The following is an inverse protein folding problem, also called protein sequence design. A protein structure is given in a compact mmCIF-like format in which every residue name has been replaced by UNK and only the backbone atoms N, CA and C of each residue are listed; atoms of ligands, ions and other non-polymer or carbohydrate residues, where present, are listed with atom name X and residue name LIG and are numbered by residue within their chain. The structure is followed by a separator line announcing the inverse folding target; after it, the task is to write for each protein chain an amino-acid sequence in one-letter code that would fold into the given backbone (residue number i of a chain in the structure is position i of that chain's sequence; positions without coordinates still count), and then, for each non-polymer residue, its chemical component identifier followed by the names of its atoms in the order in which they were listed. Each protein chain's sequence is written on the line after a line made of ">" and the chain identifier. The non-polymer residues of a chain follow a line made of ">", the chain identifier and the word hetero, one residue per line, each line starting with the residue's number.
data_IF_516678582895
#
_entry.id   IF_516678582895
#
_cell.length_a   1.000
_cell.length_b   1.000
_cell.length_c   1.000
_cell.angle_alpha   90.00
_cell.angle_beta   90.00
_cell.angle_gamma   90.00
#
_symmetry.space_group_name_H-M   'P 1'
#
loop_
_entity.id
_entity.type
_entity.pdbx_description
1 polymer ?
#
# COMPACT_ATOMS: atom_id res chain seq x y z
N UNK A 1 -2.43 -16.88 -16.28
CA UNK A 1 -3.27 -17.78 -17.41
C UNK A 1 -4.24 -17.40 -18.47
N UNK A 2 -5.77 -17.52 -17.30
CA UNK A 2 -6.89 -17.27 -17.69
C UNK A 2 -6.87 -16.01 -18.74
N UNK A 3 -6.76 -14.63 -17.70
CA UNK A 3 -6.44 -13.75 -18.43
C UNK A 3 -6.12 -13.48 -19.88
N UNK A 4 -4.76 -13.73 -19.85
CA UNK A 4 -3.93 -13.98 -21.46
C UNK A 4 -4.45 -14.60 -22.08
N UNK A 5 -5.34 -15.88 -22.17
CA UNK A 5 -5.74 -17.17 -22.87
C UNK A 5 -7.19 -16.41 -23.61
N UNK A 6 -8.13 -15.50 -22.42
CA UNK A 6 -9.27 -14.68 -22.70
C UNK A 6 -8.82 -13.89 -24.23
N UNK A 7 -7.55 -12.78 -23.88
CA UNK A 7 -7.35 -11.94 -24.36
C UNK A 7 -7.38 -12.26 -25.67
N UNK A 8 -6.37 -13.39 -26.23
CA UNK A 8 -6.00 -14.12 -27.32
C UNK A 8 -7.34 -14.02 -28.18
N UNK A 9 -8.41 -15.17 -27.34
CA UNK A 9 -9.54 -15.44 -27.68
C UNK A 9 -10.86 -14.04 -28.30
N UNK A 10 -10.73 -13.25 -27.57
CA UNK A 10 -11.12 -11.94 -28.40
C UNK A 10 -10.47 -11.03 -29.61
N UNK A 11 -9.19 -11.27 -29.64
CA UNK A 11 -8.45 -10.64 -30.84
C UNK A 11 -9.06 -11.56 -31.85
N UNK A 12 -8.87 -13.18 -31.88
CA UNK A 12 -9.29 -14.02 -32.89
C UNK A 12 -10.97 -14.32 -33.24
N UNK A 13 -11.86 -13.67 -32.32
CA UNK A 13 -13.00 -13.79 -32.27
C UNK A 13 -13.77 -12.83 -31.96
N UNK A 14 -14.76 -11.67 -33.16
CA UNK A 14 -14.77 -10.72 -32.95
C UNK A 14 -16.87 -10.54 -32.49
N UNK A 15 -16.98 -11.92 -32.50
CA UNK A 15 -18.27 -12.08 -31.65
C UNK A 15 -18.37 -12.38 -30.16
N UNK A 16 -17.12 -12.26 -29.60
CA UNK A 16 -16.66 -12.63 -28.19
C UNK A 16 -16.32 -10.99 -27.81
N UNK A 17 -15.97 -10.27 -28.47
CA UNK A 17 -16.00 -8.60 -28.79
C UNK A 17 -17.44 -7.69 -28.35
N UNK A 18 -18.36 -8.83 -28.98
CA UNK A 18 -20.01 -8.14 -28.65
C UNK A 18 -20.71 -8.40 -27.31
N UNK A 19 -20.30 -9.76 -27.25
CA UNK A 19 -20.43 -10.54 -25.81
C UNK A 19 -19.94 -9.65 -24.64
N UNK A 20 -18.93 -9.75 -24.71
CA UNK A 20 -18.03 -8.44 -23.69
C UNK A 20 -18.40 -7.20 -23.48
N UNK A 21 -19.50 -6.41 -24.34
CA UNK A 21 -20.08 -5.60 -24.19
C UNK A 21 -21.12 -5.36 -23.75
N UNK A 22 -21.85 -6.76 -24.06
CA UNK A 22 -23.17 -7.34 -23.39
C UNK A 22 -22.98 -7.30 -21.63
N UNK A 23 -22.09 -8.02 -21.45
CA UNK A 23 -21.51 -8.46 -20.03
C UNK A 23 -21.23 -7.02 -19.34
N UNK A 24 -20.45 -6.50 -19.57
CA UNK A 24 -20.01 -5.03 -19.23
C UNK A 24 -21.14 -4.44 -18.48
N UNK A 25 -21.94 -4.22 -20.10
CA UNK A 25 -23.63 -3.36 -19.81
C UNK A 25 -24.27 -3.89 -18.47
N UNK A 26 -24.57 -5.41 -18.73
CA UNK A 26 -25.27 -5.92 -17.51
C UNK A 26 -24.51 -5.40 -16.25
N UNK A 27 -23.12 -5.69 -16.06
CA UNK A 27 -22.12 -5.65 -14.51
C UNK A 27 -22.66 -4.31 -14.29
N UNK A 28 -22.96 -2.75 -15.08
CA UNK A 28 -22.87 -1.39 -14.68
C UNK A 28 -24.62 -0.91 -14.34
N UNK A 29 -25.27 -1.93 -15.24
CA UNK A 29 -26.77 -1.41 -15.28
C UNK A 29 -27.49 -2.39 -14.50
N UNK A 30 -27.44 -3.53 -14.17
CA UNK A 30 -27.97 -4.72 -13.80
C UNK A 30 -28.59 -5.26 -15.21
N UNK A 31 -28.67 -6.82 -15.07
CA UNK A 31 -28.92 -7.83 -15.86
C UNK A 31 -30.73 -7.46 -16.11
N UNK A 32 -31.15 -7.15 -17.46
CA UNK A 32 -32.66 -7.52 -17.46
C UNK A 32 -32.98 -9.29 -17.52
N UNK A 33 -33.26 -9.71 -16.97
CA UNK A 33 -33.07 -11.86 -16.91
C UNK A 33 -34.18 -11.78 -18.07
N UNK A 34 -33.77 -12.16 -19.48
CA UNK A 34 -34.59 -12.96 -20.34
C UNK A 34 -33.42 -13.71 -21.07
N UNK A 35 -33.50 -14.69 -20.31
CA UNK A 35 -32.70 -15.86 -20.56
C UNK A 35 -31.05 -15.82 -20.97
N UNK A 36 -30.66 -15.78 -19.43
CA UNK A 36 -28.41 -15.94 -20.00
C UNK A 36 -28.31 -16.27 -18.22
N UNK A 37 -26.58 -16.14 -18.45
CA UNK A 37 -26.48 -16.31 -17.02
C UNK A 37 -26.45 -15.00 -16.52
N UNK A 38 -26.63 -14.92 -14.82
CA UNK A 38 -26.90 -13.33 -14.39
C UNK A 38 -25.41 -13.25 -14.31
N UNK A 39 -24.40 -12.53 -14.88
CA UNK A 39 -23.37 -12.06 -15.66
C UNK A 39 -23.05 -11.08 -13.94
N UNK A 40 -23.82 -10.18 -13.70
CA UNK A 40 -23.63 -9.24 -12.18
C UNK A 40 -22.96 -10.25 -11.17
N UNK A 41 -23.92 -11.30 -10.66
CA UNK A 41 -23.89 -12.47 -9.71
C UNK A 41 -22.53 -12.85 -9.79
N UNK A 42 -22.26 -13.53 -11.26
CA UNK A 42 -21.47 -14.13 -11.49
C UNK A 42 -19.83 -13.18 -11.49
N UNK A 43 -19.80 -12.12 -11.88
CA UNK A 43 -18.84 -11.14 -12.01
C UNK A 43 -18.41 -10.60 -10.11
N UNK A 44 -19.15 -10.63 -9.19
CA UNK A 44 -19.35 -10.21 -8.04
C UNK A 44 -18.99 -11.28 -7.18
N UNK A 45 -19.53 -12.48 -7.47
CA UNK A 45 -18.49 -13.80 -6.59
C UNK A 45 -17.18 -13.66 -7.48
N UNK A 46 -16.94 -13.96 -8.80
CA UNK A 46 -15.41 -13.88 -9.24
C UNK A 46 -14.50 -12.75 -8.47
N UNK A 47 -15.26 -11.90 -8.11
CA UNK A 47 -14.42 -10.56 -7.59
C UNK A 47 -13.72 -11.02 -6.16
N UNK A 48 -14.93 -11.37 -5.63
CA UNK A 48 -14.99 -11.51 -4.06
C UNK A 48 -13.97 -12.75 -3.80
N UNK A 49 -14.02 -13.62 -4.81
CA UNK A 49 -12.91 -14.77 -4.29
C UNK A 49 -11.80 -14.55 -4.59
N UNK A 50 -11.31 -13.24 -5.66
CA UNK A 50 -10.19 -12.74 -6.08
C UNK A 50 -9.63 -11.80 -5.14
N UNK A 51 -10.50 -10.85 -4.42
CA UNK A 51 -10.48 -10.10 -3.32
C UNK A 51 -9.44 -11.07 -1.84
N UNK A 52 -10.53 -11.87 -1.82
CA UNK A 52 -10.32 -13.06 -0.77
C UNK A 52 -8.70 -13.48 -0.78
N UNK A 53 -8.32 -13.65 -1.88
CA UNK A 53 -6.71 -14.36 -2.38
C UNK A 53 -6.01 -13.26 -2.14
N UNK A 54 -6.03 -12.29 -2.78
CA UNK A 54 -5.43 -10.94 -2.31
C UNK A 54 -5.35 -10.68 -1.04
N UNK A 55 -6.32 -10.61 -0.16
CA UNK A 55 -6.11 -10.35 1.66
C UNK A 55 -5.05 -11.58 2.06
N UNK A 56 -4.92 -12.53 1.50
CA UNK A 56 -4.36 -13.68 2.28
C UNK A 56 -3.07 -13.38 1.78
N UNK A 57 -2.61 -12.80 0.55
CA UNK A 57 -1.69 -12.40 -0.19
C UNK A 57 -0.94 -11.44 0.92
N UNK A 58 -1.71 -10.34 1.02
CA UNK A 58 -1.69 -8.79 2.05
C UNK A 58 -1.04 -9.75 3.41
N UNK A 59 -2.18 -10.06 4.04
CA UNK A 59 -1.66 -11.18 5.37
C UNK A 59 -0.50 -11.48 5.46
N UNK A 60 0.24 -12.35 4.43
CA UNK A 60 1.66 -12.61 4.18
C UNK A 60 2.44 -11.37 4.62
N UNK A 61 2.54 -10.35 4.33
CA UNK A 61 3.22 -9.05 4.60
C UNK A 61 2.87 -8.51 5.51
N UNK A 62 2.26 -8.60 6.15
CA UNK A 62 1.57 -8.31 7.26
C UNK A 62 0.81 -6.56 6.76
N UNK A 63 0.10 -6.51 5.74
CA UNK A 63 -0.23 -5.53 5.00
C UNK A 63 -2.32 -6.02 5.77
N UNK A 64 -2.42 -5.14 6.11
CA UNK A 64 -4.12 -4.92 6.94
C UNK A 64 -4.88 -3.55 6.21
N UNK A 65 -6.18 -4.05 5.97
CA UNK A 65 -7.12 -3.07 5.14
C UNK A 65 -8.11 -2.42 6.79
N UNK A 66 -8.87 -1.54 6.49
CA UNK A 66 -10.07 -0.98 7.20
C UNK A 66 -11.41 -0.93 6.48
N UNK A 67 -11.70 -0.82 5.27
CA UNK A 67 -12.45 -0.77 4.48
C UNK A 67 -12.12 -1.46 3.02
N UNK A 68 -12.92 -2.28 2.50
CA UNK A 68 -13.33 -2.52 0.87
C UNK A 68 -14.48 -1.80 -0.12
N UNK A 69 -13.86 -1.47 -0.78
CA UNK A 69 -14.80 -0.36 -1.84
C UNK A 69 -14.69 -1.29 -2.88
N UNK A 70 -16.42 -0.69 -3.32
CA UNK A 70 -16.58 -2.17 -4.89
C UNK A 70 -16.88 -0.41 -6.04
N UNK A 71 -16.20 -0.74 -6.99
CA UNK A 71 -16.67 0.60 -8.39
C UNK A 71 -18.27 0.34 -8.48
N UNK A 72 -18.76 -1.08 -8.45
CA UNK A 72 -19.98 -1.46 -8.66
C UNK A 72 -21.02 -0.29 -7.78
N UNK A 73 -20.00 -0.31 -6.26
CA UNK A 73 -21.28 0.05 -5.48
C UNK A 73 -21.37 2.03 -5.12
N UNK A 74 -20.63 2.24 -6.03
CA UNK A 74 -19.80 3.68 -6.98
C UNK A 74 -20.95 4.06 -7.85
N UNK A 75 -21.57 3.12 -8.69
CA UNK A 75 -22.63 3.28 -9.80
C UNK A 75 -23.86 2.97 -9.28
N UNK A 76 -24.28 2.04 -8.60
CA UNK A 76 -25.53 1.61 -8.50
C UNK A 76 -26.19 2.58 -7.04
N UNK A 77 -25.24 2.74 -6.22
CA UNK A 77 -25.60 4.43 -5.51
C UNK A 77 -25.98 5.55 -6.11
N UNK A 78 -25.25 5.40 -6.98
CA UNK A 78 -26.16 5.94 -8.11
C UNK A 78 -25.13 7.79 -7.89
N UNK A 79 -24.32 7.25 -7.48
CA UNK A 79 -23.13 8.65 -7.00
C UNK A 79 -22.40 9.57 -8.15
N UNK A 80 -22.34 8.29 -9.01
CA UNK A 80 -21.64 9.11 -10.44
C UNK A 80 -22.96 9.60 -10.86
N UNK A 81 -24.05 9.22 -11.18
CA UNK A 81 -25.24 10.17 -12.13
C UNK A 81 -25.36 11.55 -11.06
N UNK A 82 -25.26 11.68 -9.97
CA UNK A 82 -25.19 12.96 -9.01
C UNK A 82 -23.96 14.16 -9.38
N UNK A 83 -22.62 13.42 -9.39
CA UNK A 83 -21.25 14.09 -9.60
C UNK A 83 -21.48 14.71 -11.12
N UNK A 84 -22.19 13.64 -11.80
CA UNK A 84 -22.02 14.29 -13.37
C UNK A 84 -23.23 15.27 -13.91
N UNK A 85 -24.37 15.37 -13.09
CA UNK A 85 -25.43 16.44 -12.94
C UNK A 85 -24.40 17.64 -12.63
N UNK A 86 -23.82 17.31 -11.41
CA UNK A 86 -23.19 18.47 -10.50
C UNK A 86 -22.20 19.31 -11.57
N UNK A 87 -21.44 18.67 -12.65
CA UNK A 87 -20.38 19.17 -13.61
C UNK A 87 -21.26 19.71 -14.69
N UNK A 88 -22.19 19.39 -15.02
CA UNK A 88 -23.32 19.78 -15.86
C UNK A 88 -23.75 20.84 -15.43
N UNK A 89 -24.35 21.30 -14.28
CA UNK A 89 -24.78 22.76 -13.93
C UNK A 89 -23.63 23.14 -13.92
N UNK A 90 -22.83 23.21 -13.34
CA UNK A 90 -21.36 24.22 -13.24
C UNK A 90 -21.15 24.31 -14.62
N UNK A 91 -21.44 23.63 -15.55
CA UNK A 91 -21.06 24.23 -17.42
C UNK A 91 -19.73 23.90 -17.40
N UNK A 92 -18.94 22.32 -16.22
CA UNK A 92 -17.64 22.28 -16.10
C UNK A 92 -17.16 21.27 -17.82
N UNK A 93 -18.62 20.51 -18.64
CA UNK A 93 -18.61 20.02 -19.88
C UNK A 93 -18.79 20.19 -20.52
N UNK A 94 -18.29 19.78 -21.95
CA UNK A 94 -18.49 20.35 -22.93
C UNK A 94 -18.66 18.56 -23.91
N UNK A 95 -19.58 18.74 -24.80
CA UNK A 95 -19.98 17.82 -25.66
C UNK A 95 -19.75 18.02 -27.49
N UNK A 96 -18.24 18.07 -27.68
CA UNK A 96 -17.95 18.13 -29.39
C UNK A 96 -19.04 16.78 -30.12
N UNK A 97 -19.02 17.67 -31.25
CA UNK A 97 -19.92 17.40 -32.17
C UNK A 97 -19.58 16.77 -33.36
N UNK A 98 -17.62 17.30 -33.42
CA UNK A 98 -16.70 16.74 -34.40
C UNK A 98 -15.22 16.49 -33.83
N UNK A 99 -14.63 15.55 -34.38
CA UNK A 99 -12.83 15.46 -34.33
C UNK A 99 -13.07 14.10 -33.07
N UNK A 100 -12.11 13.82 -32.57
CA UNK A 100 -11.81 12.35 -31.81
C UNK A 100 -12.50 12.40 -30.70
N UNK A 101 -12.84 13.24 -29.77
CA UNK A 101 -14.22 13.03 -28.85
C UNK A 101 -15.25 13.19 -28.81
N UNK A 102 -15.96 13.45 -30.24
CA UNK A 102 -17.25 13.34 -30.81
C UNK A 102 -18.50 12.74 -29.98
N UNK A 103 -18.96 13.53 -29.40
CA UNK A 103 -20.37 12.38 -28.92
C UNK A 103 -19.90 12.11 -27.14
N UNK A 104 -18.54 12.71 -26.99
CA UNK A 104 -17.79 12.16 -25.64
C UNK A 104 -17.93 13.51 -25.02
N UNK A 105 -18.83 13.23 -23.77
CA UNK A 105 -18.58 14.29 -22.39
C UNK A 105 -17.18 14.37 -21.96
N UNK A 106 -16.77 15.55 -22.16
CA UNK A 106 -14.91 15.81 -21.80
C UNK A 106 -14.87 17.07 -20.66
N UNK A 107 -14.24 17.19 -19.47
CA UNK A 107 -13.60 17.94 -19.51
C UNK A 107 -12.59 18.81 -19.72
N UNK A 108 -13.03 20.02 -20.09
CA UNK A 108 -11.54 21.10 -20.89
C UNK A 108 -10.70 20.90 -19.69
N UNK A 109 -9.43 21.23 -19.99
CA UNK A 109 -8.30 21.20 -19.04
C UNK A 109 -7.59 21.97 -20.00
N UNK A 110 -7.07 23.41 -20.05
CA UNK A 110 -6.67 24.45 -20.71
C UNK A 110 -5.20 23.78 -21.29
N UNK A 111 -4.63 25.06 -22.25
CA UNK A 111 -3.53 24.94 -22.90
C UNK A 111 -2.34 24.55 -21.95
N UNK A 112 -2.02 23.23 -21.75
CA UNK A 112 -1.16 22.48 -20.76
C UNK A 112 -0.93 21.15 -21.87
N UNK A 113 0.68 21.26 -21.78
CA UNK A 113 1.46 19.89 -22.21
C UNK A 113 0.73 18.90 -21.17
N UNK A 114 0.28 17.58 -21.64
CA UNK A 114 -0.05 16.58 -21.08
C UNK A 114 0.55 15.32 -22.03
N UNK A 115 1.63 14.79 -21.71
CA UNK A 115 2.17 13.95 -22.45
C UNK A 115 1.50 12.72 -22.36
N UNK A 116 -0.36 11.91 -23.16
CA UNK A 116 -0.69 10.58 -22.84
C UNK A 116 0.42 9.43 -23.22
N UNK A 117 0.48 8.40 -22.97
CA UNK A 117 1.08 7.52 -23.22
C UNK A 117 0.60 7.22 -25.10
N UNK A 118 -0.29 7.73 -25.66
CA UNK A 118 -0.70 7.46 -26.80
C UNK A 118 -0.38 7.87 -28.28
N UNK A 119 0.28 9.78 -27.52
CA UNK A 119 1.33 10.49 -28.03
C UNK A 119 -0.12 11.20 -28.68
N UNK A 120 -1.35 11.39 -28.45
CA UNK A 120 -2.10 12.52 -28.47
C UNK A 120 -2.08 13.54 -27.60
N UNK A 121 -2.03 14.92 -28.20
CA UNK A 121 -1.83 15.96 -27.56
C UNK A 121 -3.52 16.20 -27.34
N UNK A 122 -4.17 15.87 -26.89
CA UNK A 122 -5.77 16.41 -26.35
C UNK A 122 -5.58 16.95 -24.85
N UNK A 123 -5.70 18.07 -24.33
CA UNK A 123 -5.67 18.81 -23.24
C UNK A 123 -7.15 18.12 -22.36
N UNK A 124 -7.59 17.79 -23.23
CA UNK A 124 -9.02 17.62 -22.77
C UNK A 124 -9.47 15.89 -22.11
N UNK A 125 -10.30 15.89 -20.88
CA UNK A 125 -9.91 14.53 -20.32
C UNK A 125 -11.46 14.34 -20.58
N UNK A 126 -12.01 12.67 -21.43
CA UNK A 126 -13.41 12.37 -21.46
C UNK A 126 -14.08 11.58 -19.83
N UNK A 127 -14.43 11.83 -19.89
CA UNK A 127 -15.68 11.52 -18.96
C UNK A 127 -16.31 10.04 -19.16
N UNK A 128 -17.29 10.63 -20.27
CA UNK A 128 -18.54 9.80 -20.44
C UNK A 128 -18.02 9.31 -22.00
N UNK A 129 -17.87 8.65 -22.80
CA UNK A 129 -17.54 7.60 -23.99
C UNK A 129 -19.24 8.66 -24.49
N UNK A 130 -19.00 8.10 -26.01
CA UNK A 130 -20.27 8.29 -27.12
C UNK A 130 -21.16 6.75 -26.80
N UNK A 131 -21.11 5.92 -26.53
CA UNK A 131 -22.10 5.19 -25.69
C UNK A 131 -22.61 4.94 -24.28
N UNK A 132 -22.21 6.30 -23.49
CA UNK A 132 -22.56 6.55 -22.52
C UNK A 132 -21.98 5.99 -21.01
N UNK A 133 -20.72 5.38 -21.32
CA UNK A 133 -19.86 4.16 -20.32
C UNK A 133 -19.03 5.12 -20.01
N UNK A 134 -19.35 5.62 -18.67
CA UNK A 134 -18.26 6.17 -17.88
C UNK A 134 -16.84 5.58 -17.60
N UNK A 135 -15.79 6.89 -17.70
CA UNK A 135 -14.16 5.92 -17.47
C UNK A 135 -14.05 6.00 -15.94
N UNK A 136 -13.05 5.47 -15.76
CA UNK A 136 -12.43 5.74 -14.93
C UNK A 136 -12.27 6.91 -13.75
N UNK A 137 -11.53 7.71 -14.53
CA UNK A 137 -11.58 9.23 -13.69
C UNK A 137 -12.60 9.85 -13.83
N UNK A 138 -13.65 9.66 -14.21
CA UNK A 138 -15.18 9.51 -13.90
C UNK A 138 -15.72 9.49 -12.74
N UNK A 139 -15.40 8.31 -12.11
CA UNK A 139 -15.92 7.12 -11.32
C UNK A 139 -14.52 7.77 -10.15
N UNK A 140 -13.41 7.90 -9.85
CA UNK A 140 -12.54 8.45 -9.45
C UNK A 140 -13.07 10.02 -8.43
N UNK A 141 -13.67 10.68 -9.33
CA UNK A 141 -14.13 11.92 -9.45
C UNK A 141 -14.97 11.74 -8.37
N UNK A 142 -16.28 10.68 -8.27
CA UNK A 142 -17.24 10.30 -7.60
C UNK A 142 -16.82 9.78 -5.79
N UNK A 143 -15.93 9.43 -6.33
CA UNK A 143 -15.03 8.53 -5.01
C UNK A 143 -14.19 9.06 -4.29
N UNK A 144 -13.53 10.44 -4.76
CA UNK A 144 -13.15 11.38 -3.96
C UNK A 144 -13.96 11.92 -3.42
N UNK A 145 -15.37 12.70 -3.78
CA UNK A 145 -16.33 13.21 -2.89
C UNK A 145 -16.73 12.32 -2.24
N UNK A 146 -16.92 11.66 -2.06
CA UNK A 146 -17.36 10.65 -1.12
C UNK A 146 -16.28 10.45 0.17
N UNK A 147 -15.06 10.54 -0.11
CA UNK A 147 -14.06 10.37 0.85
C UNK A 147 -13.86 11.34 1.60
N UNK A 148 -14.12 12.48 1.11
CA UNK A 148 -14.17 13.65 1.95
C UNK A 148 -15.76 13.79 3.04
N UNK A 149 -16.31 13.17 2.50
CA UNK A 149 -18.14 13.39 3.10
C UNK A 149 -18.74 14.35 2.80
N UNK A 150 -18.41 14.53 1.03
CA UNK A 150 -19.13 15.56 0.43
C UNK A 150 -20.58 15.04 -0.19
N UNK A 151 -20.75 13.54 0.09
CA UNK A 151 -22.19 12.55 -0.23
C UNK A 151 -23.01 12.65 0.79
N UNK A 152 -22.56 13.77 1.65
CA UNK A 152 -24.22 14.32 2.80
C UNK A 152 -24.43 15.06 1.84
N UNK A 153 -23.75 15.96 1.19
CA UNK A 153 -24.93 17.18 0.44
C UNK A 153 -25.93 16.51 -0.16
N UNK A 154 -26.80 17.37 0.18
CA UNK A 154 -28.37 17.52 -0.75
C UNK A 154 -28.32 17.05 -1.84
N UNK A 155 -27.48 17.67 -2.79
CA UNK A 155 -27.06 17.46 -4.33
C UNK A 155 -26.25 16.09 -4.51
N UNK A 156 -25.84 15.57 -4.14
CA UNK A 156 -24.79 14.08 -4.19
C UNK A 156 -25.05 13.15 -2.85
N UNK A 157 -26.25 13.68 -1.95
CA UNK A 157 -26.48 12.62 -0.97
C UNK A 157 -26.44 11.31 -0.81
N UNK A 158 -25.96 10.41 -1.06
CA UNK A 158 -25.93 8.67 -1.17
C UNK A 158 -25.50 8.30 0.50
N UNK A 159 -26.37 7.44 0.46
CA UNK A 159 -26.31 5.90 1.37
C UNK A 159 -25.62 5.06 1.59
N UNK A 160 -24.20 5.01 1.81
CA UNK A 160 -23.68 3.61 2.12
C UNK A 160 -23.58 3.39 3.43
N UNK A 161 -24.00 1.72 3.32
CA UNK A 161 -23.92 0.91 4.57
C UNK A 161 -22.62 -0.34 4.25
N UNK A 162 -21.66 0.17 5.81
CA UNK A 162 -20.76 -0.55 6.02
C UNK A 162 -21.04 -1.59 7.27
N UNK A 163 -20.44 -3.10 6.48
CA UNK A 163 -20.83 -4.37 7.25
C UNK A 163 -19.75 -4.96 7.22
N UNK A 164 -19.24 -5.84 8.79
CA UNK A 164 -18.58 -6.78 8.41
C UNK A 164 -18.43 -7.66 7.60
N UNK A 165 -16.62 -7.71 6.62
CA UNK A 165 -16.57 -8.41 5.78
C UNK A 165 -15.78 -9.81 6.73
N UNK A 166 -14.98 -9.85 7.94
CA UNK A 166 -13.93 -10.25 8.32
C UNK A 166 -13.41 -10.25 9.33
N UNK A 167 -12.93 -10.92 10.31
CA UNK A 167 -11.55 -10.18 10.85
C UNK A 167 -10.39 -10.80 10.28
N UNK A 168 -8.95 -9.87 10.09
CA UNK A 168 -8.00 -10.30 9.64
C UNK A 168 -7.46 -10.67 10.47
N UNK A 169 -5.78 -11.21 10.31
CA UNK A 169 -5.25 -11.62 11.24
C UNK A 169 -4.04 -11.21 12.25
N UNK A 170 -4.30 -9.92 12.23
CA UNK A 170 -4.21 -9.52 13.31
C UNK A 170 -5.29 -9.04 14.32
N UNK A 171 -6.32 -9.45 14.12
CA UNK A 171 -7.32 -9.60 14.92
C UNK A 171 -8.42 -8.50 14.97
N UNK A 172 -7.83 -6.99 13.41
CA UNK A 172 -9.04 -6.17 13.19
C UNK A 172 -9.63 -6.76 12.61
N UNK A 173 -11.35 -5.80 12.76
CA UNK A 173 -12.35 -5.94 11.35
C UNK A 173 -11.89 -5.67 10.48
N UNK A 174 -11.98 -6.09 9.35
CA UNK A 174 -12.61 -5.81 7.85
C UNK A 174 -13.64 -5.69 7.60
N UNK A 175 -14.00 -3.95 7.39
CA UNK A 175 -15.47 -3.97 6.45
C UNK A 175 -15.30 -3.48 4.70
N UNK A 176 -16.55 -3.99 4.89
CA UNK A 176 -16.44 -3.39 3.15
C UNK A 176 -18.05 -2.66 2.74
N UNK A 177 -17.91 -1.69 1.78
CA UNK A 177 -18.97 -1.23 1.31
C UNK A 177 -20.30 -1.70 0.38
N UNK A 178 -21.30 -1.56 1.47
CA UNK A 178 -22.68 -1.86 0.71
C UNK A 178 -23.33 -1.02 -0.05
N UNK A 179 -25.15 -0.89 -0.77
CA UNK A 179 -25.54 -0.03 -1.50
C UNK A 179 -26.89 -0.55 -0.39
N UNK A 180 -27.94 0.46 -0.56
CA UNK A 180 -29.32 -0.30 -0.27
C UNK A 180 -29.48 -1.17 -0.56
N UNK A 181 -29.32 -1.27 -1.88
CA UNK A 181 -29.94 -2.15 -2.82
C UNK A 181 -29.38 -3.83 -2.66
N UNK A 182 -27.91 -3.73 -1.97
CA UNK A 182 -27.03 -4.93 -1.85
C UNK A 182 -27.10 -5.36 -0.51
N UNK A 183 -28.17 -5.19 0.32
CA UNK A 183 -28.46 -5.71 1.70
C UNK A 183 -29.85 -6.10 1.25
N UNK A 184 -29.80 -7.24 1.51
CA UNK A 184 -30.85 -7.75 1.82
C UNK A 184 -31.19 -7.70 3.62
N UNK A 185 -32.54 -7.57 4.35
CA UNK A 185 -32.69 -7.67 5.58
C UNK A 185 -31.68 -7.98 6.48
N UNK A 186 -30.44 -7.57 6.93
CA UNK A 186 -29.76 -8.09 7.64
C UNK A 186 -29.69 -7.47 8.85
N UNK A 187 -30.21 -7.80 10.10
CA UNK A 187 -30.55 -7.07 11.26
C UNK A 187 -29.05 -6.73 11.74
N UNK A 188 -27.76 -6.83 11.22
CA UNK A 188 -26.78 -6.19 11.33
C UNK A 188 -26.65 -4.28 10.79
N UNK A 189 -27.06 -3.95 11.49
CA UNK A 189 -26.77 -2.31 11.86
C UNK A 189 -25.92 -1.97 11.36
N UNK A 190 -24.91 -1.57 10.07
CA UNK A 190 -24.41 -0.98 9.68
C UNK A 190 -24.46 0.46 10.20
N UNK A 191 -23.04 0.85 10.32
CA UNK A 191 -22.60 2.08 10.98
C UNK A 191 -22.79 3.14 9.58
N UNK A 192 -24.06 4.00 8.56
CA UNK A 192 -23.43 4.86 7.53
C UNK A 192 -22.18 5.52 7.75
N UNK A 193 -22.11 6.07 8.65
CA UNK A 193 -20.98 7.24 8.83
C UNK A 193 -19.70 6.66 9.45
N UNK A 194 -19.25 5.37 9.87
CA UNK A 194 -18.24 5.04 10.28
C UNK A 194 -17.10 5.20 9.28
N UNK A 195 -17.07 5.61 7.79
CA UNK A 195 -16.55 5.99 6.84
C UNK A 195 -16.82 7.08 5.87
N UNK A 196 -15.54 7.73 4.89
CA UNK A 196 -15.34 9.09 4.84
C UNK A 196 -15.01 10.03 5.90
N UNK A 197 -15.50 11.43 5.19
CA UNK A 197 -15.21 12.29 5.95
C UNK A 197 -13.52 12.87 6.48
N UNK A 198 -12.66 12.35 5.49
CA UNK A 198 -11.12 12.42 5.80
C UNK A 198 -10.99 13.86 5.40
N UNK A 199 -10.47 14.58 6.22
CA UNK A 199 -9.68 15.86 6.00
C UNK A 199 -8.58 16.15 5.46
N UNK A 200 -7.91 14.54 4.61
CA UNK A 200 -6.76 14.58 3.94
C UNK A 200 -6.91 13.36 3.03
N UNK A 201 -7.05 13.31 2.14
CA UNK A 201 -7.01 11.58 0.96
C UNK A 201 -5.96 12.08 0.24
N UNK A 202 -5.29 10.91 0.73
CA UNK A 202 -3.87 10.35 0.41
C UNK A 202 -4.24 9.05 -1.43
N UNK A 203 -4.00 9.33 -2.19
CA UNK A 203 -3.92 8.15 -3.22
C UNK A 203 -2.53 7.59 -3.54
N UNK A 204 -2.72 6.63 -3.35
CA UNK A 204 -1.37 5.64 -3.29
C UNK A 204 -1.40 5.13 -4.84
N UNK A 205 -1.10 5.56 -6.08
CA UNK A 205 -0.94 4.98 -7.03
C UNK A 205 0.37 5.47 -8.10
N UNK A 206 0.48 4.10 -9.06
CA UNK A 206 1.42 4.73 -10.15
C UNK A 206 1.63 5.74 -10.70
N UNK A 207 2.99 6.16 -10.91
CA UNK A 207 3.10 7.63 -11.49
C UNK A 207 2.67 7.92 -12.81
N UNK A 208 2.45 6.46 -13.62
CA UNK A 208 1.68 6.97 -15.07
C UNK A 208 0.21 7.25 -14.71
N UNK A 209 -0.77 7.66 -13.35
CA UNK A 209 -1.79 8.02 -13.50
C UNK A 209 -1.63 9.22 -12.98
N UNK A 210 -0.74 9.94 -12.90
CA UNK A 210 -0.50 11.59 -12.32
C UNK A 210 -1.76 12.23 -13.31
N UNK A 211 -1.81 12.58 -14.69
CA UNK A 211 -2.36 13.01 -15.01
C UNK A 211 -3.93 12.55 -15.03
N UNK A 212 -5.12 11.68 -14.59
CA UNK A 212 -6.25 11.19 -14.27
C UNK A 212 -6.24 12.06 -12.45
N UNK A 213 -4.74 11.68 -11.91
CA UNK A 213 -5.32 12.37 -9.83
C UNK A 213 -5.63 13.73 -10.67
N UNK A 214 -4.91 14.23 -10.88
CA UNK A 214 -4.78 16.21 -11.39
C UNK A 214 -6.29 16.05 -12.01
N UNK A 215 -6.61 15.49 -12.87
CA UNK A 215 -8.01 15.73 -13.07
C UNK A 215 -9.47 15.80 -12.10
N UNK A 216 -9.34 14.48 -11.23
CA UNK A 216 -9.91 14.75 -10.24
C UNK A 216 -9.97 16.02 -9.31
N UNK A 217 -8.78 16.64 -9.03
CA UNK A 217 -8.47 16.96 -7.98
C UNK A 217 -8.74 18.53 -8.74
N UNK A 218 -8.44 18.49 -9.98
CA UNK A 218 -9.62 19.95 -10.66
C UNK A 218 -10.62 19.87 -10.75
N UNK A 219 -11.41 18.73 -10.85
CA UNK A 219 -12.89 18.71 -11.45
C UNK A 219 -12.98 18.97 -9.49
N UNK A 220 -12.75 19.07 -8.69
CA UNK A 220 -13.07 19.07 -6.98
C UNK A 220 -13.02 20.90 -6.82
N UNK A 221 -11.43 21.36 -7.52
CA UNK A 221 -11.79 22.89 -7.33
C UNK A 221 -12.58 23.54 -8.29
N UNK A 222 -13.26 22.91 -9.26
CA UNK A 222 -13.84 23.72 -10.19
C UNK A 222 -15.58 23.24 -9.62
N UNK A 223 -15.58 22.62 -9.01
CA UNK A 223 -16.84 22.30 -8.18
C UNK A 223 -17.50 23.24 -6.95
N UNK A 224 -15.84 23.67 -6.67
CA UNK A 224 -15.95 25.00 -5.28
C UNK A 224 -15.17 24.36 -4.56
N UNK A 225 -15.00 22.95 -4.44
CA UNK A 225 -14.68 22.32 -3.24
C UNK A 225 -12.48 22.08 -3.28
N UNK A 226 -12.58 23.69 -2.67
CA UNK A 226 -10.99 24.19 -3.07
C UNK A 226 -10.11 23.66 -1.96
N UNK A 227 -10.63 23.69 -0.51
CA UNK A 227 -10.02 22.73 0.49
C UNK A 227 -9.91 21.29 0.31
N UNK A 228 -10.82 20.58 -0.39
CA UNK A 228 -10.90 19.04 -0.20
C UNK A 228 -9.81 18.31 -2.10
N UNK A 229 -9.51 19.39 -2.53
CA UNK A 229 -8.89 20.04 -3.91
C UNK A 229 -7.16 19.42 -3.27
N UNK A 230 -6.99 20.82 -2.30
CA UNK A 230 -5.46 20.74 -1.58
C UNK A 230 -5.61 19.43 -0.90
N UNK A 231 -6.59 19.03 0.08
CA UNK A 231 -6.17 18.14 0.71
C UNK A 231 -5.80 16.35 0.06
N UNK A 232 -6.39 16.71 -1.40
CA UNK A 232 -6.22 15.69 -2.20
C UNK A 232 -4.49 15.24 -2.62
N UNK A 233 -4.12 14.18 -2.24
CA UNK A 233 -2.55 13.95 -2.36
C UNK A 233 -2.82 12.41 -3.25
N UNK A 234 -2.08 12.98 -4.54
CA UNK A 234 -1.42 11.47 -5.47
C UNK A 234 -0.20 10.98 -4.94
N UNK A 235 -0.04 10.14 -3.57
CA UNK A 235 1.47 9.73 -3.93
C UNK A 235 1.53 9.01 -4.42
N UNK A 236 2.33 9.06 -5.26
CA UNK A 236 2.69 8.73 -6.81
C UNK A 236 4.50 7.62 -6.59
N UNK A 237 4.32 6.36 -6.99
CA UNK A 237 5.85 5.48 -6.74
C UNK A 237 5.92 5.27 -8.36
N UNK A 238 7.12 4.30 -8.21
CA UNK A 238 7.70 4.10 -9.98
C UNK A 238 7.36 2.50 -9.80
N UNK A 239 7.78 1.82 -11.01
CA UNK A 239 8.05 0.23 -10.94
C UNK A 239 8.59 -0.37 -10.48
N UNK A 240 8.24 -1.41 -9.68
CA UNK A 240 8.94 -2.59 -9.05
C UNK A 240 9.36 -3.74 -10.17
N UNK A 241 10.59 -4.11 -10.46
CA UNK A 241 10.66 -4.83 -11.52
C UNK A 241 11.52 -5.40 -10.76
N UNK A 242 12.09 -6.97 -11.23
CA UNK A 242 13.02 -7.75 -10.37
C UNK A 242 14.67 -7.65 -11.70
N UNK A 243 15.83 -8.13 -10.49
CA UNK A 243 16.76 -8.41 -10.99
C UNK A 243 16.87 -9.40 -12.15
N UNK A 244 18.06 -10.04 -12.95
CA UNK A 244 17.81 -11.07 -13.47
C UNK A 244 18.24 -12.12 -13.06
N UNK A 245 19.21 -11.82 -11.91
CA UNK A 245 19.17 -13.08 -10.85
C UNK A 245 18.13 -13.66 -10.01
N UNK A 246 17.21 -12.91 -9.85
CA UNK A 246 15.83 -12.88 -9.07
C UNK A 246 14.84 -13.02 -10.53
N UNK A 247 14.59 -12.88 -11.30
CA UNK A 247 13.70 -12.96 -12.59
C UNK A 247 14.38 -14.60 -12.90
N UNK A 248 15.54 -14.91 -12.89
CA UNK A 248 16.02 -16.58 -13.77
C UNK A 248 15.93 -17.37 -12.56
N UNK A 249 15.67 -16.89 -11.36
CA UNK A 249 15.92 -17.93 -10.00
C UNK A 249 14.07 -18.31 -9.86
N UNK A 250 13.25 -17.29 -10.32
CA UNK A 250 12.08 -17.50 -10.62
C UNK A 250 11.16 -18.36 -11.97
N UNK A 251 12.03 -18.96 -12.33
CA UNK A 251 11.76 -19.28 -13.85
C UNK A 251 11.52 -18.53 -15.16
N UNK A 252 11.89 -17.14 -14.91
CA UNK A 252 11.65 -15.88 -16.20
C UNK A 252 12.50 -16.52 -16.77
N UNK A 253 12.82 -15.94 -18.34
CA UNK A 253 13.49 -16.29 -19.10
C UNK A 253 14.62 -15.44 -19.19
N UNK A 254 15.70 -14.90 -19.26
CA UNK A 254 16.74 -13.89 -18.97
C UNK A 254 18.01 -14.01 -19.89
N UNK A 255 17.84 -14.77 -21.48
CA UNK A 255 18.69 -15.27 -22.15
C UNK A 255 18.69 -13.68 -23.08
N UNK A 256 17.71 -12.98 -23.43
CA UNK A 256 17.42 -11.39 -23.83
C UNK A 256 19.17 -10.58 -22.88
N UNK A 257 19.66 -10.98 -21.98
CA UNK A 257 20.32 -10.17 -21.07
C UNK A 257 19.92 -8.77 -20.75
N UNK A 258 19.42 -8.55 -20.49
CA UNK A 258 18.51 -7.27 -19.72
C UNK A 258 18.79 -6.94 -18.27
N UNK A 259 19.24 -6.17 -17.39
CA UNK A 259 19.28 -5.77 -16.37
C UNK A 259 18.22 -5.99 -15.26
N UNK A 260 17.34 -5.86 -15.92
CA UNK A 260 16.07 -6.05 -14.88
C UNK A 260 14.86 -5.99 -15.93
N UNK A 261 14.05 -7.31 -15.33
CA UNK A 261 12.67 -7.91 -15.72
C UNK A 261 11.55 -7.17 -15.02
N UNK A 262 10.71 -6.09 -16.03
CA UNK A 262 9.07 -5.66 -15.41
C UNK A 262 8.19 -6.73 -15.47
N UNK A 263 7.57 -7.13 -13.98
CA UNK A 263 6.20 -7.70 -14.00
C UNK A 263 5.09 -7.27 -14.83
N UNK A 264 4.68 -7.90 -15.63
CA UNK A 264 3.82 -7.72 -16.55
C UNK A 264 2.88 -9.02 -16.61
N UNK A 265 1.70 -9.01 -15.93
CA UNK A 265 0.79 -10.25 -16.27
C UNK A 265 -0.39 -10.05 -17.85
N UNK A 266 -0.39 -9.08 -18.26
CA UNK A 266 -0.42 -8.98 -20.05
C UNK A 266 0.61 -9.92 -21.43
N UNK A 267 2.01 -9.49 -20.81
CA UNK A 267 2.88 -10.35 -21.37
C UNK A 267 3.42 -11.84 -21.09
N UNK A 268 1.99 -12.44 -19.86
CA UNK A 268 2.90 -13.44 -19.45
C UNK A 268 3.89 -13.77 -18.57
N UNK A 269 4.57 -12.97 -17.83
CA UNK A 269 5.65 -12.72 -17.06
C UNK A 269 5.07 -12.80 -16.00
N UNK A 270 4.26 -13.37 -15.02
CA UNK A 270 3.56 -13.33 -13.78
C UNK A 270 4.09 -14.51 -13.26
N UNK A 271 4.85 -12.91 -12.31
CA UNK A 271 5.37 -13.91 -10.88
C UNK A 271 4.54 -12.96 -10.07
N UNK A 272 4.07 -14.04 -9.17
CA UNK A 272 2.84 -13.66 -8.50
C UNK A 272 3.85 -13.43 -7.15
N UNK A 273 3.34 -12.73 -5.85
CA UNK A 273 4.05 -12.01 -4.78
C UNK A 273 4.22 -13.41 -3.95
N UNK A 274 2.95 -14.17 -3.64
CA UNK A 274 3.24 -15.64 -3.16
C UNK A 274 4.17 -16.43 -3.89
N UNK A 275 5.23 -16.27 -4.63
CA UNK A 275 5.74 -17.18 -5.25
C UNK A 275 7.32 -16.43 -4.50
N UNK A 276 7.53 -15.40 -4.88
CA UNK A 276 8.62 -14.63 -4.36
C UNK A 276 8.50 -14.62 -2.84
N UNK A 277 7.99 -14.61 -2.15
CA UNK A 277 7.73 -14.96 -0.37
C UNK A 277 8.06 -16.24 -0.41
N UNK A 278 7.36 -17.12 -0.76
CA UNK A 278 8.16 -17.95 -0.83
C UNK A 278 9.45 -18.79 -0.99
N UNK A 279 10.16 -18.27 -2.25
CA UNK A 279 11.21 -18.42 -2.69
C UNK A 279 12.13 -17.57 -1.78
N UNK A 280 11.71 -16.53 -1.44
CA UNK A 280 12.62 -15.81 0.28
C UNK A 280 12.51 -16.69 1.37
N UNK A 281 11.34 -17.20 1.49
CA UNK A 281 11.39 -18.29 2.99
C UNK A 281 12.07 -19.40 2.67
N UNK A 282 12.35 -19.95 1.83
CA UNK A 282 12.87 -21.54 1.23
C UNK A 282 14.59 -20.62 1.35
N UNK A 283 14.99 -19.36 0.82
CA UNK A 283 16.48 -19.26 1.10
C UNK A 283 16.42 -18.95 2.67
N UNK A 284 15.61 -18.45 2.90
CA UNK A 284 16.14 -18.52 5.07
C UNK A 284 16.18 -19.78 5.76
N UNK A 285 15.19 -20.77 5.30
CA UNK A 285 15.32 -22.47 5.98
C UNK A 285 16.74 -22.67 5.40
N UNK A 286 17.23 -22.37 4.26
CA UNK A 286 18.59 -22.94 3.52
C UNK A 286 19.43 -22.34 3.90
N UNK A 287 19.59 -21.33 4.30
CA UNK A 287 20.54 -20.51 4.60
C UNK A 287 20.74 -20.87 6.77
N UNK A 288 19.57 -20.65 7.32
CA UNK A 288 19.66 -21.18 8.43
C UNK A 288 18.43 -22.40 8.72
N UNK A 289 19.25 -23.70 8.78
CA UNK A 289 17.97 -24.77 8.88
C UNK A 289 17.38 -24.84 10.17
N UNK A 290 18.01 -24.59 11.13
CA UNK A 290 17.08 -24.86 12.56
C UNK A 290 16.38 -23.07 12.66
N UNK A 291 15.75 -22.57 12.00
CA UNK A 291 14.43 -21.45 12.38
C UNK A 291 13.54 -22.65 11.81
N UNK A 292 12.33 -22.38 12.99
CA UNK A 292 11.27 -22.47 12.44
C UNK A 292 10.43 -22.02 11.48
N UNK A 293 9.63 -22.51 10.99
CA UNK A 293 8.39 -22.01 9.59
C UNK A 293 8.12 -20.51 9.47
N UNK A 294 7.84 -20.40 10.95
CA UNK A 294 6.83 -18.63 11.22
C UNK A 294 8.19 -17.88 11.09
N UNK A 295 8.91 -18.02 11.84
CA UNK A 295 10.19 -16.89 12.25
C UNK A 295 10.66 -16.86 10.39
N UNK A 296 11.01 -17.49 9.83
CA UNK A 296 11.59 -18.14 8.40
C UNK A 296 10.48 -16.94 7.56
N UNK A 297 9.49 -17.09 7.83
CA UNK A 297 8.35 -16.49 6.92
C UNK A 297 8.20 -15.22 7.46
N UNK A 298 8.27 -14.23 8.68
CA UNK A 298 7.84 -13.03 9.12
C UNK A 298 10.10 -12.40 8.54
N UNK A 299 10.94 -13.27 8.65
CA UNK A 299 11.98 -12.31 8.12
C UNK A 299 11.87 -12.41 6.85
N UNK A 300 11.19 -13.23 6.08
CA UNK A 300 11.15 -12.96 4.45
C UNK A 300 10.61 -11.67 3.56
N UNK A 301 9.20 -12.25 5.14
CA UNK A 301 8.48 -10.84 4.45
C UNK A 301 9.07 -9.83 4.93
N UNK A 302 9.98 -9.36 6.10
CA UNK A 302 10.59 -8.34 6.59
C UNK A 302 11.54 -7.98 5.79
N UNK A 303 12.51 -8.51 4.78
CA UNK A 303 13.17 -8.33 4.25
C UNK A 303 12.63 -8.03 2.55
N UNK A 304 11.52 -8.15 1.83
CA UNK A 304 11.16 -7.81 0.83
C UNK A 304 10.33 -6.28 0.96
N UNK A 305 9.65 -6.12 2.15
CA UNK A 305 9.30 -4.91 2.81
C UNK A 305 9.90 -4.00 2.90
N UNK A 306 11.55 -4.43 3.48
CA UNK A 306 12.54 -3.20 3.71
C UNK A 306 13.41 -2.93 2.67
N UNK A 307 13.42 -4.09 1.50
CA UNK A 307 13.84 -3.32 0.11
C UNK A 307 13.21 -2.63 -0.18
N UNK A 308 11.57 -2.77 -0.67
CA UNK A 308 10.54 -1.75 -0.99
C UNK A 308 10.74 -0.15 -0.38
N UNK A 309 10.41 -0.49 0.99
CA UNK A 309 10.81 1.11 1.23
C UNK A 309 12.00 1.81 1.80
N UNK A 310 13.04 1.25 1.64
CA UNK A 310 14.22 1.95 2.00
C UNK A 310 14.63 2.87 0.67
N UNK A 311 13.78 2.58 -0.63
CA UNK A 311 14.08 4.01 -2.24
C UNK A 311 13.31 4.80 -1.58
N UNK A 312 13.19 6.21 -2.55
CA UNK A 312 13.06 6.94 -2.39
C UNK A 312 11.45 6.28 -3.62
N UNK A 313 9.99 6.81 -3.54
CA UNK A 313 9.23 5.92 -4.17
C UNK A 313 9.19 6.70 -6.03
N UNK A 314 10.09 8.08 -5.66
CA UNK A 314 10.58 8.44 -7.25
C UNK A 314 11.59 7.34 -7.92
N UNK A 315 12.05 6.33 -7.58
CA UNK A 315 12.90 5.54 -8.11
C UNK A 315 12.58 3.88 -8.32
N UNK A 316 12.78 3.99 -9.70
CA UNK A 316 12.57 2.57 -10.27
C UNK A 316 13.19 1.53 -9.43
N UNK A 317 12.63 0.23 -8.42
CA UNK A 317 13.35 -0.88 -8.07
C UNK A 317 13.44 -1.94 -8.81
N UNK A 318 14.87 -2.54 -9.16
CA UNK A 318 14.87 -3.47 -9.08
C UNK A 318 15.27 -4.32 -8.34
N UNK A 319 13.98 -5.56 -7.63
CA UNK A 319 14.22 -6.34 -6.75
C UNK A 319 15.19 -7.47 -6.76
N UNK A 320 16.18 -7.38 -5.97
CA UNK A 320 17.27 -8.60 -5.89
C UNK A 320 17.11 -9.65 -4.66
N UNK A 321 16.73 -10.48 -4.60
CA UNK A 321 16.55 -11.30 -3.58
C UNK A 321 17.85 -11.62 -2.76
N UNK A 322 19.21 -12.16 -3.41
CA UNK A 322 20.05 -12.20 -2.80
C UNK A 322 20.58 -11.23 -2.08
N UNK A 323 20.29 -10.01 -2.27
CA UNK A 323 20.74 -8.52 -1.63
C UNK A 323 19.44 -8.46 -0.49
N UNK A 324 18.07 -8.57 -0.87
CA UNK A 324 17.47 -8.36 0.49
C UNK A 324 17.64 -9.23 1.44
N UNK A 325 17.85 -10.89 1.19
CA UNK A 325 18.12 -11.56 2.05
C UNK A 325 19.34 -11.49 2.92
N UNK A 326 20.31 -10.87 2.55
CA UNK A 326 21.58 -11.08 3.53
C UNK A 326 21.80 -10.67 5.04
N UNK A 327 22.19 -11.08 5.86
CA UNK A 327 21.72 -10.93 7.59
C UNK A 327 22.71 -9.76 8.37
N UNK A 328 23.23 -9.50 6.95
CA UNK A 328 24.56 -8.04 7.48
C UNK A 328 23.62 -6.66 6.23
N UNK A 329 24.81 -5.39 6.57
CA UNK A 329 24.04 -4.31 5.24
C UNK A 329 22.72 -3.66 5.35
N UNK A 330 22.11 -2.97 4.66
CA UNK A 330 21.05 -2.50 4.99
C UNK A 330 19.69 -3.18 4.38
N UNK A 331 19.39 -4.30 5.25
CA UNK A 331 18.53 -4.94 4.69
C UNK A 331 17.30 -5.37 5.98
N UNK A 332 16.13 -5.78 5.80
CA UNK A 332 15.34 -6.05 6.92
C UNK A 332 15.68 -6.90 7.83
N UNK A 333 16.65 -7.93 7.15
CA UNK A 333 17.44 -9.19 8.24
C UNK A 333 17.84 -8.87 8.73
N UNK A 334 18.78 -7.86 8.69
CA UNK A 334 20.14 -7.18 9.73
C UNK A 334 18.72 -6.66 10.96
N UNK A 335 17.63 -5.62 10.57
CA UNK A 335 17.47 -5.35 11.51
C UNK A 335 16.53 -5.92 12.34
N UNK A 336 15.87 -7.30 11.87
CA UNK A 336 15.29 -7.96 13.23
C UNK A 336 16.63 -8.78 13.49
N UNK A 337 17.95 -8.72 13.51
CA UNK A 337 18.73 -9.39 14.21
C UNK A 337 19.42 -8.54 14.88
N UNK A 338 19.61 -7.02 14.64
CA UNK A 338 19.79 -6.31 15.58
C UNK A 338 18.64 -5.91 16.96
N UNK A 339 17.76 -6.04 16.81
CA UNK A 339 16.05 -6.09 17.42
C UNK A 339 16.22 -7.50 17.99
N UNK A 340 16.14 -8.39 18.04
CA UNK A 340 16.33 -9.40 18.66
C UNK A 340 17.58 -9.88 19.35
N UNK A 341 18.71 -9.34 19.07
CA UNK A 341 20.22 -8.53 19.74
C UNK A 341 19.81 -7.69 21.22
N UNK A 342 19.39 -6.72 20.81
CA UNK A 342 18.76 -5.85 22.18
C UNK A 342 18.32 -6.71 22.80
N UNK A 343 17.07 -7.32 22.40
CA UNK A 343 16.33 -8.11 23.29
C UNK A 343 16.83 -9.52 24.01
N UNK A 344 18.07 -9.83 23.47
CA UNK A 344 18.32 -10.73 24.45
C UNK A 344 19.41 -10.13 25.38
N UNK A 345 19.34 -8.96 25.44
CA UNK A 345 20.52 -8.25 26.74
C UNK A 345 19.28 -7.92 27.73
N UNK A 346 17.77 -7.42 27.33
CA UNK A 346 16.76 -7.29 28.40
C UNK A 346 16.55 -8.89 28.93
N UNK A 347 16.50 -9.77 28.51
CA UNK A 347 16.16 -11.05 28.80
C UNK A 347 17.29 -11.89 29.54
N UNK A 348 18.36 -11.07 29.76
CA UNK A 348 19.55 -11.62 30.46
C UNK A 348 19.67 -10.61 31.62
N UNK A 349 19.44 -9.63 31.48
CA UNK A 349 19.53 -8.64 32.73
C UNK A 349 18.01 -9.10 33.57
N UNK A 350 16.99 -9.49 32.80
CA UNK A 350 15.83 -10.27 33.45
C UNK A 350 16.24 -11.48 34.42
N UNK A 351 17.01 -12.53 33.48
CA UNK A 351 17.47 -13.82 34.36
C UNK A 351 18.66 -13.64 35.11
N UNK A 352 19.30 -12.21 35.32
CA UNK A 352 19.90 -12.71 36.23
C UNK A 352 19.22 -11.38 37.59
N UNK A 353 17.77 -11.06 37.68
CA UNK A 353 16.79 -10.61 38.26
C UNK A 353 17.49 -9.00 38.76
N UNK A 354 18.39 -8.62 37.56
CA UNK A 354 18.54 -7.17 37.63
C UNK A 354 17.11 -6.32 37.09
N UNK A 355 16.49 -5.09 37.65
CA UNK A 355 15.19 -4.51 37.68
C UNK A 355 16.26 -3.06 37.67
N UNK A 356 16.10 -2.88 36.02
CA UNK A 356 15.67 -1.90 35.23
C UNK A 356 14.70 -0.32 35.54
N UNK A 357 15.38 0.66 36.41
CA UNK A 357 15.05 1.50 37.10
C UNK A 357 14.01 2.62 36.41
N UNK A 358 12.95 2.54 37.00
CA UNK A 358 11.68 3.97 35.76
C UNK A 358 12.34 4.98 36.30
N UNK A 359 13.32 5.18 37.28
CA UNK A 359 13.78 6.70 37.56
C UNK A 359 14.90 7.36 36.70
N UNK A 360 14.84 8.16 36.07
CA UNK A 360 16.35 8.97 35.51
C UNK A 360 17.69 8.71 36.81
N UNK A 361 18.25 7.82 36.58
CA UNK A 361 19.42 8.22 37.39
C UNK A 361 20.32 8.74 36.38
N UNK A 362 21.23 10.04 36.91
CA UNK A 362 21.90 10.72 36.95
C UNK A 362 23.05 10.21 35.49
N UNK A 363 23.27 10.97 34.50
CA UNK A 363 24.31 9.97 33.51
C UNK A 363 25.24 10.29 34.19
N UNK A 364 26.08 9.37 33.79
CA UNK A 364 27.87 9.03 34.32
C UNK A 364 28.56 10.14 33.34
N UNK A 365 29.15 10.44 34.21
CA UNK A 365 30.38 11.74 34.21
C UNK A 365 30.88 11.69 32.94
N UNK A 366 31.16 10.54 32.71
CA UNK A 366 31.99 10.63 31.08
C UNK A 366 31.16 9.29 30.18
N UNK A 367 30.66 9.58 28.77
CA UNK A 367 30.12 8.38 27.60
C UNK A 367 30.98 8.20 27.08
N UNK A 368 31.06 7.07 26.59
CA UNK A 368 31.92 6.49 25.47
C UNK A 368 31.15 6.81 24.17
N UNK A 369 32.19 7.19 22.92
CA UNK A 369 31.36 7.90 21.66
C UNK A 369 29.92 6.78 21.08
N UNK A 370 30.36 6.11 21.21
CA UNK A 370 29.40 5.11 20.75
C UNK A 370 27.93 5.12 21.44
N UNK A 371 28.28 5.37 23.08
CA UNK A 371 26.82 5.24 24.01
C UNK A 371 26.31 6.94 23.48
N UNK A 372 27.18 7.91 23.57
CA UNK A 372 26.48 9.14 22.85
C UNK A 372 26.06 9.22 21.75
N UNK A 373 26.51 8.41 20.74
CA UNK A 373 25.68 8.83 19.17
C UNK A 373 24.53 7.69 19.25
N UNK A 374 24.24 6.50 20.19
CA UNK A 374 23.32 5.90 20.06
C UNK A 374 22.16 6.77 21.03
N UNK A 375 21.89 7.51 22.13
CA UNK A 375 21.51 8.57 22.85
C UNK A 375 21.22 9.43 21.66
N UNK A 376 22.05 9.90 21.02
CA UNK A 376 21.38 11.15 20.03
C UNK A 376 20.06 10.45 19.01
N UNK A 377 20.65 9.33 18.47
CA UNK A 377 19.78 8.12 17.08
C UNK A 377 18.02 8.57 18.24
N UNK A 378 18.43 7.88 19.69
CA UNK A 378 16.92 7.50 20.09
C UNK A 378 16.16 8.81 20.13
N UNK A 379 16.80 10.01 20.90
CA UNK A 379 16.20 11.37 20.56
C UNK A 379 15.87 11.75 19.41
N UNK A 380 16.42 11.39 18.16
CA UNK A 380 15.88 12.13 16.77
C UNK A 380 14.46 11.37 16.60
N UNK A 381 14.72 10.38 16.89
CA UNK A 381 13.25 9.65 16.52
C UNK A 381 11.91 9.96 16.23
N UNK A 382 11.58 11.03 17.52
CA UNK A 382 9.80 11.70 17.14
C UNK A 382 10.34 12.63 15.79
N UNK A 383 11.14 13.37 15.79
CA UNK A 383 11.47 14.30 14.84
C UNK A 383 11.08 13.83 12.97
N UNK A 384 12.03 12.44 13.36
CA UNK A 384 12.08 12.10 11.96
C UNK A 384 11.20 11.18 11.62
N UNK A 385 10.33 10.42 12.64
CA UNK A 385 8.61 10.20 12.55
C UNK A 385 7.82 11.47 11.79
N UNK A 386 7.93 12.46 12.28
CA UNK A 386 7.39 13.45 12.14
C UNK A 386 7.13 13.94 11.02
N UNK A 387 9.21 14.43 10.53
CA UNK A 387 9.25 14.30 8.66
C UNK A 387 9.19 13.71 7.58
N UNK A 388 8.96 12.34 8.34
CA UNK A 388 8.35 10.98 6.94
C UNK A 388 6.89 10.77 6.84
N UNK A 389 6.08 11.49 8.03
CA UNK A 389 4.86 11.79 7.98
C UNK A 389 4.51 12.75 7.00
N UNK A 390 5.13 14.00 7.06
CA UNK A 390 5.29 14.87 6.61
C UNK A 390 5.16 15.59 5.20
N UNK A 391 6.60 14.49 5.01
CA UNK A 391 7.01 14.50 3.35
C UNK A 391 6.39 13.29 2.63
N UNK A 392 5.48 11.98 3.63
CA UNK A 392 4.78 10.84 2.91
C UNK A 392 6.13 10.18 2.60
N UNK A 393 7.31 10.36 3.16
CA UNK A 393 8.63 9.09 2.54
C UNK A 393 9.14 8.26 3.81
N UNK A 394 8.62 7.27 3.73
CA UNK A 394 8.37 5.88 4.53
C UNK A 394 9.97 5.55 4.20
N UNK A 395 11.33 5.98 3.36
CA UNK A 395 12.27 5.75 3.37
C UNK A 395 13.18 6.70 4.06
N UNK A 396 12.66 7.71 4.98
CA UNK A 396 13.38 8.15 5.80
C UNK A 396 13.77 7.58 7.12
N UNK A 397 12.14 6.93 7.30
CA UNK A 397 12.08 5.88 8.14
C UNK A 397 12.95 4.83 8.29
N UNK A 398 12.97 4.60 6.89
CA UNK A 398 13.93 3.17 6.59
C UNK A 398 15.04 3.53 7.12
N UNK A 399 16.17 4.76 6.66
CA UNK A 399 17.01 5.13 7.05
C UNK A 399 17.81 5.02 8.08
N UNK A 400 16.84 5.63 8.86
CA UNK A 400 16.53 6.20 10.30
C UNK A 400 16.65 4.96 11.41
N UNK A 401 16.05 3.93 11.08
CA UNK A 401 15.90 3.01 11.72
C UNK A 401 17.45 1.68 11.64
N UNK A 402 17.66 1.72 10.51
CA UNK A 402 19.32 0.84 10.03
C UNK A 402 20.14 1.64 10.74
N UNK A 403 19.98 3.55 10.64
CA UNK A 403 21.63 4.03 11.16
C UNK A 403 21.38 3.46 12.57
N UNK A 404 20.02 3.84 13.50
CA UNK A 404 19.47 3.05 14.67
C UNK A 404 20.32 1.87 15.24
N UNK A 405 20.07 0.85 14.11
CA UNK A 405 20.67 -0.51 14.12
C UNK A 405 22.19 -0.86 14.32
N UNK A 406 23.05 0.29 13.44
CA UNK A 406 23.76 0.07 13.18
C UNK A 406 24.63 1.02 14.41
N UNK A 407 24.38 1.93 14.93
CA UNK A 407 25.06 2.91 16.37
C UNK A 407 24.37 1.81 17.02
N UNK A 408 23.16 0.92 17.28
CA UNK A 408 23.28 -0.16 18.38
C UNK A 408 24.29 -1.19 18.71
N UNK A 409 24.85 -1.60 17.42
CA UNK A 409 25.97 -2.84 16.71
C UNK A 409 27.27 -1.95 17.07
N UNK A 410 27.45 -0.98 17.20
CA UNK A 410 28.62 -0.16 17.53
C UNK A 410 28.67 0.02 19.41
N UNK A 411 27.73 0.30 19.65
CA UNK A 411 27.41 0.30 21.22
C UNK A 411 27.74 -1.27 21.65
N UNK A 412 27.14 -2.07 20.92
CA UNK A 412 27.48 -3.28 21.45
C UNK A 412 29.03 -3.77 21.38
N UNK A 413 29.30 -3.66 20.19
CA UNK A 413 30.69 -3.88 19.96
C UNK A 413 31.46 -3.61 21.18
N UNK A 414 31.72 -2.13 21.83
CA UNK A 414 32.45 -1.58 22.13
C UNK A 414 32.17 -1.12 23.42
N UNK A 415 31.32 -1.87 24.31
CA UNK A 415 30.92 -1.78 25.65
C UNK A 415 31.11 -2.99 25.88
N UNK A 416 31.16 -3.59 27.43
CA UNK A 416 31.47 -4.70 27.74
C UNK A 416 30.12 -5.16 28.04
N UNK A 417 30.17 -6.59 28.51
CA UNK A 417 28.45 -6.81 29.02
C UNK A 417 27.98 -6.50 29.81
N UNK A 418 26.83 -6.02 30.10
CA UNK A 418 26.57 -4.71 31.30
C UNK A 418 26.34 -5.43 32.64
N UNK A 419 26.22 -7.51 32.37
CA UNK A 419 26.23 -7.44 33.85
C UNK A 419 27.51 -7.48 34.57
N UNK A 420 28.69 -7.21 34.03
CA UNK A 420 30.03 -7.16 34.44
C UNK A 420 30.18 -5.98 34.89
N UNK A 421 29.83 -4.99 34.55
CA UNK A 421 29.98 -3.22 34.63
C UNK A 421 29.58 -3.41 36.33
N UNK A 422 30.83 -2.82 37.00
CA UNK A 422 30.98 -2.53 38.53
C UNK A 422 30.38 -1.23 38.92
N UNK A 423 30.33 -0.40 37.53
CA UNK A 423 29.85 0.99 38.35
C UNK A 423 28.14 0.81 38.48
N UNK A 424 27.55 0.71 39.55
CA UNK A 424 26.08 0.31 39.07
C UNK A 424 25.22 1.72 38.85
N UNK A 425 25.95 2.75 38.45
CA UNK A 425 25.62 4.34 37.48
C UNK A 425 25.86 3.67 36.25
N UNK A 426 26.84 3.39 35.85
CA UNK A 426 27.39 2.92 34.67
C UNK A 426 26.12 1.94 33.63
N UNK A 427 25.64 1.10 34.72
CA UNK A 427 25.52 -0.36 34.38
C UNK A 427 23.63 0.11 34.30
N UNK A 428 23.04 0.91 35.32
CA UNK A 428 21.71 1.37 34.87
C UNK A 428 21.58 2.17 33.75
N UNK A 429 22.18 3.21 33.98
CA UNK A 429 22.79 3.92 32.24
C UNK A 429 22.34 2.92 31.18
N UNK A 430 23.40 1.86 31.12
CA UNK A 430 23.64 1.04 29.95
C UNK A 430 22.42 0.28 29.81
N UNK A 431 21.58 -0.47 30.75
CA UNK A 431 20.64 -0.98 30.67
C UNK A 431 18.94 -0.23 30.13
N UNK A 432 19.14 0.92 30.94
CA UNK A 432 18.05 1.99 29.82
C UNK A 432 18.56 2.24 28.80
N UNK A 433 19.21 2.54 28.51
CA UNK A 433 19.73 2.99 26.64
C UNK A 433 19.51 1.75 25.62
N UNK A 434 19.72 0.75 26.13
CA UNK A 434 19.41 -1.09 25.40
C UNK A 434 17.74 -0.92 25.40
N UNK A 435 16.98 -0.92 26.61
CA UNK A 435 15.59 -0.56 26.82
C UNK A 435 15.05 0.44 25.91
N UNK A 436 15.38 1.89 25.75
CA UNK A 436 14.92 2.79 25.02
C UNK A 436 15.17 2.67 23.49
N UNK A 437 16.62 1.48 23.09
CA UNK A 437 16.54 1.28 21.66
C UNK A 437 15.76 0.52 21.54
N UNK A 438 15.51 -0.55 22.31
CA UNK A 438 14.06 -1.80 22.14
C UNK A 438 12.87 -1.38 21.58
N UNK A 439 12.75 -0.26 22.64
CA UNK A 439 11.41 0.65 22.33
C UNK A 439 11.12 1.71 21.19
N UNK A 440 12.19 1.97 20.80
CA UNK A 440 12.70 3.33 19.58
C UNK A 440 12.49 1.86 18.42
N UNK A 441 13.14 0.84 18.39
CA UNK A 441 13.34 0.36 17.46
C UNK A 441 11.64 -0.57 17.03
N UNK A 442 11.11 -0.78 18.08
CA UNK A 442 9.76 -1.68 18.16
C UNK A 442 9.07 -1.23 17.16
N UNK A 443 9.06 0.43 17.95
CA UNK A 443 8.26 1.53 17.20
C UNK A 443 8.33 1.78 15.89
N UNK A 444 8.96 2.29 15.43
CA UNK A 444 9.82 2.34 13.96
C UNK A 444 10.00 0.92 13.32
N UNK A 445 10.18 -0.04 13.42
CA UNK A 445 9.61 -1.33 12.67
C UNK A 445 7.96 -1.46 12.54
N UNK A 446 7.24 -1.10 13.56
CA UNK A 446 6.12 -1.14 13.76
C UNK A 446 5.52 -0.35 12.36
N UNK A 447 5.67 0.92 12.50
CA UNK A 447 5.49 2.12 11.77
C UNK A 447 5.83 1.72 10.26
N UNK A 448 6.79 1.16 10.01
CA UNK A 448 7.31 0.14 8.55
C UNK A 448 6.27 -0.91 8.41
N UNK A 449 5.45 -1.64 8.87
CA UNK A 449 4.60 -2.46 8.62
C UNK A 449 5.54 -4.09 8.90
N UNK A 450 6.74 -4.23 9.95
CA UNK A 450 7.31 -5.43 10.18
C UNK A 450 6.09 -6.26 11.39
N UNK A 451 6.76 -7.30 11.67
CA UNK A 451 6.62 -8.12 12.78
C UNK A 451 7.88 -7.86 13.39
N UNK A 452 8.37 -7.40 14.81
CA UNK A 452 9.43 -7.34 15.14
C UNK A 452 9.60 -8.52 16.21
N UNK A 453 10.64 -9.57 15.85
CA UNK A 453 11.05 -10.71 16.17
C UNK A 453 12.01 -10.26 17.50
N UNK A 454 11.91 -10.65 18.75
CA UNK A 454 12.43 -10.64 20.03
C UNK A 454 13.12 -12.00 19.52
N UNK A 455 13.30 -12.75 18.71
CA UNK A 455 14.53 -13.84 18.90
C UNK A 455 14.30 -14.78 17.41
N UNK A 456 15.68 -14.67 17.33
CA UNK A 456 16.01 -15.62 16.18
C UNK A 456 16.70 -16.19 16.05
#
# INVERSE_FOLDING_TARGET
>A
RVYVAVGKTYEENPELLALRKTVLHAIEHGAEPESGPDYPVIAADISHQIVEAHLKTMARLNISYDLLTWESAILHAGLWKRTFEMLRKGNLLEKPETGKSAGCWILPFGEGESQTDEGDRTTDKILVRSDGTATYTAKDISYQLWKFGLSDDPEIAVQFHFVPWGRQQDGRLLWTMRTPQDSPETNEEGDPKRFGHAKKAINVIDVRQSYPQQVVYESLRRLGFVEQAENSVHLSYEVVTLSAVTAASLGVDTSDGRDFYPMSGRKGIEIKADDLINAAKTRMLEAKPDLDDETAAILAASAIRYFMVRYNLQQVIALDMDEALRPNGDTGVYLQYAYARANSILRRLEAAHYVISEQLEPLPDQLEQSEWELLRHIDAYPRTLAEASEQLAPSLLAAYVYDLATHFSDFYEHTPPILKETSERVKAFRASVVQATVQTMDNALRVLGFVPLERI
#
